data_IF_020853818498
#
_entry.id   IF_020853818498
#
_cell.length_a   1.000
_cell.length_b   1.000
_cell.length_c   1.000
_cell.angle_alpha   90.00
_cell.angle_beta   90.00
_cell.angle_gamma   90.00
#
_symmetry.space_group_name_H-M   'P 1'
#
loop_
_entity.id
_entity.type
_entity.pdbx_description
1 polymer ?
#
# COMPACT_ATOMS: atom_id res chain seq x y z
N UNK A 1 7.42 -5.63 -12.76
CA UNK A 1 8.59 -5.07 -12.96
C UNK A 1 9.02 -4.21 -11.44
N UNK A 2 10.20 -4.19 -11.53
CA UNK A 2 10.73 -3.50 -10.42
C UNK A 2 10.39 -1.74 -9.38
N UNK A 3 10.39 -1.79 -8.63
CA UNK A 3 10.43 -0.98 -7.51
C UNK A 3 10.77 0.52 -8.29
N UNK A 4 9.67 1.55 -8.61
CA UNK A 4 10.33 3.04 -8.98
C UNK A 4 9.64 3.50 -8.11
N UNK A 5 10.72 4.15 -6.76
CA UNK A 5 10.49 5.31 -5.71
C UNK A 5 9.99 6.47 -6.47
N UNK A 6 10.71 6.83 -7.49
CA UNK A 6 10.38 8.27 -8.33
C UNK A 6 9.10 8.51 -8.92
N UNK A 7 8.42 7.33 -9.53
CA UNK A 7 6.79 7.48 -9.97
C UNK A 7 6.09 6.88 -8.73
N UNK A 8 5.65 7.24 -8.07
CA UNK A 8 4.67 6.72 -7.16
C UNK A 8 3.21 7.42 -7.49
N UNK A 9 2.29 6.72 -7.14
CA UNK A 9 0.98 7.47 -6.88
C UNK A 9 0.55 7.07 -5.08
N UNK A 10 -0.10 7.89 -5.14
CA UNK A 10 -0.10 8.04 -2.97
C UNK A 10 -1.64 7.74 -3.23
N UNK A 11 -1.87 6.79 -2.25
CA UNK A 11 -3.45 6.91 -1.88
C UNK A 11 -3.34 6.77 -0.41
N UNK A 12 -3.28 8.13 0.38
CA UNK A 12 -3.63 8.43 1.64
C UNK A 12 -4.56 8.15 2.88
N UNK A 13 -5.93 8.14 1.47
CA UNK A 13 -7.47 7.74 1.99
C UNK A 13 -7.94 6.57 1.01
N UNK A 14 -7.88 5.39 1.87
CA UNK A 14 -8.22 4.12 1.47
C UNK A 14 -9.86 3.85 1.74
N UNK A 15 -10.39 4.57 2.02
CA UNK A 15 -11.84 4.64 2.55
C UNK A 15 -12.53 4.09 0.96
N UNK A 16 -12.36 5.05 -0.12
CA UNK A 16 -13.55 4.44 -0.95
C UNK A 16 -12.18 4.42 -2.07
N UNK A 17 -11.30 2.93 -1.60
CA UNK A 17 -10.32 2.89 -2.57
C UNK A 17 -10.85 1.91 -3.78
N UNK A 18 -10.55 2.34 -4.91
CA UNK A 18 -11.20 1.11 -6.21
C UNK A 18 -10.11 0.48 -6.34
N UNK A 19 -10.52 -1.12 -6.21
CA UNK A 19 -9.61 -1.99 -6.63
C UNK A 19 -9.29 -2.28 -8.41
N UNK A 20 -10.48 -1.90 -8.76
CA UNK A 20 -10.22 -1.45 -10.45
C UNK A 20 -9.08 -0.60 -11.15
N UNK A 21 -8.76 0.22 -10.30
CA UNK A 21 -7.78 1.45 -10.33
C UNK A 21 -6.95 0.74 -9.92
N UNK A 22 -7.10 0.53 -8.56
CA UNK A 22 -5.63 -0.15 -8.28
C UNK A 22 -5.01 -1.19 -8.84
N UNK A 23 -6.08 -2.23 -9.37
CA UNK A 23 -5.21 -3.41 -10.13
C UNK A 23 -4.35 -3.00 -11.95
N UNK A 24 -5.59 -2.39 -12.24
CA UNK A 24 -4.91 -1.11 -13.22
C UNK A 24 -3.54 -0.78 -13.48
N UNK A 25 -3.13 0.07 -12.38
CA UNK A 25 -2.21 1.10 -11.99
C UNK A 25 -1.12 -0.05 -11.78
N UNK A 26 -1.04 -1.10 -10.71
CA UNK A 26 -0.02 -2.26 -10.41
C UNK A 26 0.15 -2.72 -11.85
N UNK A 27 -0.54 -2.89 -12.70
CA UNK A 27 -0.45 -3.74 -14.13
C UNK A 27 0.46 -2.88 -15.03
N UNK A 28 0.23 -1.05 -14.85
CA UNK A 28 0.57 -0.52 -15.90
C UNK A 28 1.97 -0.35 -15.03
N UNK A 29 2.83 -1.37 -13.95
CA UNK A 29 4.03 -1.18 -14.07
C UNK A 29 4.30 0.11 -12.53
N UNK A 30 3.05 0.77 -12.29
CA UNK A 30 3.37 1.83 -11.26
C UNK A 30 3.44 1.12 -9.77
N UNK A 31 4.37 2.23 -8.74
CA UNK A 31 4.55 1.54 -7.71
C UNK A 31 3.67 2.61 -6.73
N UNK A 32 2.66 2.03 -5.48
CA UNK A 32 1.39 2.61 -5.36
C UNK A 32 2.31 2.66 -3.89
N UNK A 33 1.43 3.74 -3.12
CA UNK A 33 1.75 4.04 -1.94
C UNK A 33 0.26 4.09 -0.93
N UNK A 34 0.63 3.19 -0.28
CA UNK A 34 -0.98 2.77 0.61
C UNK A 34 -0.59 3.89 1.63
N UNK A 35 -1.41 4.31 2.48
CA UNK A 35 -1.50 4.67 4.29
C UNK A 35 -2.20 3.48 4.83
N UNK A 36 -1.87 2.42 5.72
CA UNK A 36 -2.29 1.65 6.10
C UNK A 36 -2.28 1.80 8.02
N UNK A 37 -3.00 1.24 8.77
CA UNK A 37 -3.11 0.96 10.06
C UNK A 37 -2.06 -0.36 10.09
N UNK A 38 -1.02 0.04 10.82
CA UNK A 38 -0.30 -1.31 11.63
C UNK A 38 -0.62 -2.38 12.32
N UNK A 39 -1.63 -3.18 11.79
CA UNK A 39 -2.43 -4.06 12.64
C UNK A 39 -2.09 -5.54 12.64
N UNK A 40 -2.23 -6.35 12.73
CA UNK A 40 -1.79 -7.81 13.01
C UNK A 40 -1.75 -8.32 11.29
N UNK A 41 -2.80 -7.86 10.31
CA UNK A 41 -2.47 -8.63 9.08
C UNK A 41 -1.49 -8.01 8.16
N UNK A 42 -1.44 -6.21 8.34
CA UNK A 42 -0.50 -5.38 7.90
C UNK A 42 0.92 -6.07 8.09
N UNK A 43 1.01 -6.01 9.63
CA UNK A 43 2.63 -6.41 10.43
C UNK A 43 1.99 -7.96 9.52
N UNK A 44 1.56 -9.03 9.46
CA UNK A 44 1.74 -10.50 8.55
C UNK A 44 1.75 -10.18 7.17
N UNK A 45 1.86 -8.85 6.24
CA UNK A 45 2.24 -8.59 4.89
C UNK A 45 3.35 -8.38 4.77
N UNK A 46 3.80 -6.98 5.96
CA UNK A 46 5.14 -6.76 6.07
C UNK A 46 5.99 -7.71 6.05
N UNK A 47 6.11 -8.46 6.82
CA UNK A 47 6.59 -9.82 7.22
C UNK A 47 7.56 -10.49 6.40
N UNK A 48 6.05 -10.67 5.29
CA UNK A 48 6.43 -11.40 4.04
C UNK A 48 6.65 -11.31 2.96
N UNK A 49 6.90 -9.80 3.14
CA UNK A 49 7.35 -8.49 1.74
C UNK A 49 6.13 -8.78 0.56
N UNK A 50 5.25 -9.52 1.28
CA UNK A 50 3.92 -9.68 0.38
C UNK A 50 2.44 -9.93 0.64
N UNK A 51 1.47 -8.45 -0.34
CA UNK A 51 0.07 -8.61 0.16
C UNK A 51 -0.62 -9.76 -0.83
N UNK A 52 -0.74 -10.19 0.10
CA UNK A 52 -2.33 -11.68 -0.75
C UNK A 52 -2.78 -11.25 -1.48
N UNK A 53 -3.82 -10.11 -0.94
CA UNK A 53 -4.65 -9.67 -1.86
C UNK A 53 -5.10 -8.87 -2.64
N UNK A 54 -4.00 -8.45 -3.38
CA UNK A 54 -3.93 -7.43 -4.17
C UNK A 54 -2.42 -8.20 -5.19
N UNK A 55 -1.99 -8.96 -4.52
CA UNK A 55 -1.06 -10.30 -5.09
C UNK A 55 0.08 -9.18 -5.67
N UNK A 56 0.39 -8.34 -4.37
CA UNK A 56 1.77 -7.13 -4.93
C UNK A 56 2.93 -7.31 -3.66
N UNK A 57 4.23 -6.99 -4.19
CA UNK A 57 5.16 -7.23 -3.02
C UNK A 57 4.81 -5.67 -2.19
N UNK A 58 5.14 -5.82 -0.72
CA UNK A 58 5.29 -4.89 0.12
C UNK A 58 6.08 -4.59 1.11
N UNK A 59 6.46 -3.34 0.92
CA UNK A 59 7.24 -3.03 1.91
C UNK A 59 7.11 -1.24 3.15
N UNK A 60 8.07 -1.08 3.98
CA UNK A 60 7.34 -0.21 4.93
C UNK A 60 8.26 1.19 4.22
N UNK A 61 7.41 2.32 3.43
CA UNK A 61 8.16 3.34 3.08
C UNK A 61 8.54 4.35 4.53
N UNK A 62 7.84 3.96 5.64
CA UNK A 62 7.98 5.19 6.61
C UNK A 62 7.01 5.03 7.60
N UNK A 63 6.98 4.89 9.00
CA UNK A 63 5.81 5.57 10.33
C UNK A 63 5.69 6.32 10.50
N UNK A 64 4.28 6.79 11.12
CA UNK A 64 3.95 8.24 10.61
C UNK A 64 2.91 8.38 12.35
N UNK A 65 2.36 9.43 12.83
CA UNK A 65 1.23 8.84 13.94
C UNK A 65 -0.20 9.14 13.37
N UNK A 66 -0.12 10.11 11.88
CA UNK A 66 -1.33 9.80 11.28
C UNK A 66 -0.73 10.17 9.57
N UNK A 67 -0.91 9.27 8.72
CA UNK A 67 -0.57 9.30 7.10
C UNK A 67 -1.59 9.26 6.26
N UNK A 68 -2.85 9.49 6.81
CA UNK A 68 -4.03 9.22 6.61
C UNK A 68 -5.38 7.95 6.92
N UNK A 69 -6.30 7.27 6.18
CA UNK A 69 -6.96 6.35 6.67
C UNK A 69 -7.12 4.99 5.65
N UNK A 70 -6.76 4.64 6.59
CA UNK A 70 -7.10 3.03 6.61
C UNK A 70 -8.28 2.40 5.83
N UNK A 71 -8.09 1.23 5.42
CA UNK A 71 -9.40 0.71 4.60
C UNK A 71 -10.72 0.49 5.95
N UNK A 72 -9.75 0.32 7.08
CA UNK A 72 -11.04 0.07 7.78
C UNK A 72 -11.76 1.00 8.73
N UNK A 73 -10.84 2.41 8.07
CA UNK A 73 -11.86 3.54 8.54
C UNK A 73 -11.41 4.35 9.47
N UNK A 74 -10.21 3.67 10.07
CA UNK A 74 -9.07 4.43 11.17
C UNK A 74 -7.93 4.86 10.67
N UNK A 75 -7.58 6.06 11.25
CA UNK A 75 -5.50 6.75 11.20
C UNK A 75 -5.09 5.32 10.92
N UNK A 76 -4.51 5.78 9.55
CA UNK A 76 -3.31 5.11 9.24
C UNK A 76 -2.35 5.87 10.16
N UNK A 77 -0.99 4.70 10.05
CA UNK A 77 0.27 4.97 11.12
C UNK A 77 1.64 4.50 10.18
N UNK A 78 1.44 3.51 9.20
CA UNK A 78 2.06 3.31 8.10
C UNK A 78 2.07 3.68 6.95
N UNK A 79 3.06 4.47 5.93
CA UNK A 79 2.98 4.19 4.66
C UNK A 79 3.84 3.07 4.12
N UNK A 80 3.47 2.40 3.35
CA UNK A 80 3.84 1.58 2.65
C UNK A 80 4.21 1.24 1.34
N UNK A 81 5.00 1.19 0.15
CA UNK A 81 5.35 0.55 -1.05
C UNK A 81 4.81 -0.52 -1.64
N UNK A 82 3.97 -0.64 -2.40
CA UNK A 82 3.18 -1.86 -3.16
C UNK A 82 3.76 -1.84 -4.86
N UNK A 83 3.80 -2.58 -5.37
CA UNK A 83 4.30 -2.89 -6.73
C UNK A 83 4.48 -4.62 -7.22
N UNK A 84 4.08 -4.65 -8.61
CA UNK A 84 4.02 -6.06 -9.10
C UNK A 84 5.30 -6.11 -9.93
N UNK A 85 5.88 -7.79 -9.77
CA UNK A 85 6.68 -8.60 -10.84
C UNK A 85 6.18 -8.55 -12.00
#
# INVERSE_FOLDING_TARGET
MAKDINNTVDFLDLRNLDGKKVDRLLSEGKTLVFAYRKGWMVKGWIKKSYNRWIKANIEVKQELDNCGICYCKKPANVLVYVWRE
#
